data_IF_103497115703
#
_entry.id   IF_103497115703
#
_cell.length_a   1.000
_cell.length_b   1.000
_cell.length_c   1.000
_cell.angle_alpha   90.00
_cell.angle_beta   90.00
_cell.angle_gamma   90.00
#
_symmetry.space_group_name_H-M   'P 1'
#
loop_
_entity.id
_entity.type
_entity.pdbx_description
1 polymer ?
#
# COMPACT_ATOMS: atom_id res chain seq x y z
N UNK A 1 0.04 5.94 -20.08
CA UNK A 1 1.39 6.27 -19.14
C UNK A 1 1.44 5.31 -18.03
N UNK A 2 0.99 4.58 -18.57
CA UNK A 2 0.82 3.54 -17.69
C UNK A 2 1.26 2.02 -18.22
N UNK A 3 2.39 1.84 -18.75
CA UNK A 3 3.07 0.63 -19.77
C UNK A 3 3.87 0.17 -18.95
N UNK A 4 4.16 0.58 -17.52
CA UNK A 4 5.66 0.46 -17.03
C UNK A 4 5.89 -0.89 -16.45
N UNK A 5 4.28 -1.81 -16.38
CA UNK A 5 4.32 -3.11 -15.87
C UNK A 5 4.50 -3.06 -14.43
N UNK A 6 3.82 -1.95 -13.53
CA UNK A 6 3.50 -1.67 -12.15
C UNK A 6 2.45 -0.77 -12.15
N UNK A 7 1.86 -0.59 -13.31
CA UNK A 7 0.73 -0.29 -12.97
C UNK A 7 0.31 1.70 -13.05
N UNK A 8 1.76 2.34 -13.20
CA UNK A 8 1.63 3.82 -12.80
C UNK A 8 2.19 4.06 -11.22
N UNK A 9 2.96 3.04 -10.93
CA UNK A 9 2.96 3.52 -9.54
C UNK A 9 3.44 4.62 -9.36
N UNK A 10 3.02 5.53 -8.27
CA UNK A 10 3.68 6.74 -8.13
C UNK A 10 4.04 6.76 -6.25
N UNK A 11 4.86 7.85 -5.76
CA UNK A 11 5.18 7.94 -4.77
C UNK A 11 4.29 9.55 -4.08
N UNK A 12 3.49 8.89 -3.11
CA UNK A 12 2.47 9.79 -3.04
C UNK A 12 2.49 10.55 -1.28
N UNK A 13 1.65 11.18 -0.95
CA UNK A 13 1.76 11.96 0.54
C UNK A 13 0.35 12.41 0.77
N UNK A 14 0.13 11.87 2.45
CA UNK A 14 -1.12 11.86 2.61
C UNK A 14 -1.29 13.20 3.97
N UNK A 15 -1.74 14.31 3.85
CA UNK A 15 -1.46 15.00 5.12
C UNK A 15 -2.62 15.30 5.84
N UNK A 16 -2.87 15.02 7.28
CA UNK A 16 -4.26 15.33 7.71
C UNK A 16 -4.03 15.94 9.12
N UNK A 17 -4.73 16.73 9.88
CA UNK A 17 -5.13 18.16 10.47
C UNK A 17 -6.34 18.01 11.19
N UNK A 18 -5.62 17.40 12.45
CA UNK A 18 -6.52 17.17 13.78
C UNK A 18 -6.94 18.80 14.09
N UNK A 19 -8.63 19.38 13.88
CA UNK A 19 -8.77 20.52 14.10
C UNK A 19 -9.49 20.60 15.50
N UNK A 20 -10.27 18.69 15.86
CA UNK A 20 -11.83 18.78 16.78
C UNK A 20 -11.36 17.94 17.71
N UNK A 21 -9.71 17.15 17.79
CA UNK A 21 -9.59 15.77 18.65
C UNK A 21 -8.80 15.85 19.05
N UNK A 22 -7.43 15.84 18.12
CA UNK A 22 -6.26 15.01 18.11
C UNK A 22 -5.22 16.61 18.60
N UNK A 23 -5.49 17.22 18.28
CA UNK A 23 -4.91 18.77 18.35
C UNK A 23 -3.04 18.02 17.71
N UNK A 24 -2.97 17.52 15.82
CA UNK A 24 -2.15 17.34 15.49
C UNK A 24 -1.98 17.48 14.21
N UNK A 25 -0.80 17.79 13.93
CA UNK A 25 -0.24 17.36 12.35
C UNK A 25 -0.11 16.57 12.21
N UNK A 26 -0.18 15.25 10.86
CA UNK A 26 0.62 14.37 10.91
C UNK A 26 0.55 14.61 9.08
N UNK A 27 1.65 13.66 8.71
CA UNK A 27 1.96 13.18 7.32
C UNK A 27 2.33 11.68 6.87
N UNK A 28 2.05 11.15 6.23
CA UNK A 28 2.32 9.71 5.99
C UNK A 28 2.72 9.36 4.58
N UNK A 29 3.93 8.89 3.71
CA UNK A 29 4.46 9.04 2.38
C UNK A 29 3.74 7.24 2.23
N UNK A 30 3.58 7.19 0.91
CA UNK A 30 2.74 5.98 0.54
C UNK A 30 3.30 5.73 -1.03
N UNK A 31 2.86 4.77 -1.48
CA UNK A 31 2.99 4.02 -2.99
C UNK A 31 1.30 3.85 -3.59
N UNK A 32 1.14 5.05 -4.49
CA UNK A 32 0.11 4.84 -5.23
C UNK A 32 -0.03 4.61 -6.51
N UNK A 33 -1.17 3.76 -6.86
CA UNK A 33 -1.29 3.12 -7.77
C UNK A 33 -2.39 3.41 -8.61
N UNK A 34 -2.09 4.24 -10.08
CA UNK A 34 -3.11 4.62 -10.78
C UNK A 34 -4.45 3.75 -11.38
N UNK A 35 -3.90 2.68 -11.40
CA UNK A 35 -5.03 2.20 -12.54
C UNK A 35 -5.92 1.65 -11.19
N UNK A 36 -5.90 1.09 -10.12
CA UNK A 36 -7.10 1.33 -8.91
C UNK A 36 -7.18 2.26 -8.25
N UNK A 37 -6.99 3.52 -8.64
CA UNK A 37 -6.80 5.03 -7.55
C UNK A 37 -7.09 4.42 -6.06
N UNK A 38 -6.08 3.46 -5.89
CA UNK A 38 -6.56 2.58 -4.11
C UNK A 38 -4.76 3.32 -3.66
N UNK A 39 -4.79 3.19 -2.80
CA UNK A 39 -3.95 3.40 -1.77
C UNK A 39 -3.22 1.58 -1.53
N UNK A 40 -2.10 1.51 -2.84
CA UNK A 40 -1.00 0.30 -2.14
C UNK A 40 0.01 1.07 -1.15
N UNK A 41 -0.44 1.27 0.05
CA UNK A 41 0.04 1.04 1.17
C UNK A 41 1.08 0.23 1.48
N UNK A 42 2.26 0.41 1.06
CA UNK A 42 3.43 -0.43 0.76
C UNK A 42 4.62 0.02 2.06
N UNK A 43 5.06 -0.70 2.93
CA UNK A 43 5.82 -0.20 3.77
C UNK A 43 5.44 0.51 4.91
N UNK A 44 4.99 0.51 5.82
CA UNK A 44 4.57 1.59 7.28
C UNK A 44 5.91 1.05 7.72
N UNK A 45 7.39 1.25 6.77
CA UNK A 45 8.25 1.76 8.07
C UNK A 45 7.92 2.92 9.04
N UNK A 46 8.37 2.63 10.26
CA UNK A 46 8.41 3.71 11.13
C UNK A 46 8.94 5.09 11.00
N UNK A 47 9.43 5.35 9.97
CA UNK A 47 10.20 6.46 9.62
C UNK A 47 8.90 7.55 8.25
N UNK A 48 8.01 6.68 8.31
CA UNK A 48 7.14 7.79 6.71
C UNK A 48 6.30 8.09 7.65
N UNK A 49 5.50 7.76 8.79
CA UNK A 49 4.56 8.51 9.62
C UNK A 49 4.93 9.33 10.41
N UNK A 50 4.93 10.55 10.50
CA UNK A 50 4.95 11.80 11.17
C UNK A 50 3.68 12.14 11.51
N UNK A 51 3.63 12.31 13.38
CA UNK A 51 2.68 13.31 13.98
C UNK A 51 3.34 13.92 15.27
N UNK A 52 2.64 16.02 14.82
CA UNK A 52 3.30 16.44 16.00
C UNK A 52 1.90 17.41 16.50
N UNK A 53 2.30 17.19 17.53
CA UNK A 53 0.97 17.95 18.67
C UNK A 53 0.82 19.79 17.82
N UNK A 54 -0.15 20.23 18.00
CA UNK A 54 -0.46 21.84 17.99
C UNK A 54 0.03 22.29 19.06
N UNK A 55 1.61 22.76 19.42
CA UNK A 55 1.65 23.54 20.11
C UNK A 55 3.02 24.60 19.56
N UNK A 56 3.58 25.55 20.10
CA UNK A 56 4.79 26.26 20.04
C UNK A 56 5.76 25.43 18.85
N UNK A 57 5.60 24.20 19.21
CA UNK A 57 7.16 23.54 18.52
C UNK A 57 6.52 22.81 16.92
N UNK A 58 5.15 22.86 16.27
CA UNK A 58 4.67 22.63 15.25
C UNK A 58 5.81 22.98 14.39
N UNK A 59 5.64 24.44 14.05
CA UNK A 59 6.80 25.03 12.88
C UNK A 59 7.79 24.43 12.94
N UNK A 60 8.56 23.36 13.86
CA UNK A 60 9.66 22.67 13.66
C UNK A 60 9.22 21.69 12.75
N UNK A 61 8.15 20.92 12.74
CA UNK A 61 7.36 20.11 12.15
C UNK A 61 7.28 20.04 10.73
N UNK A 62 6.50 21.94 10.71
CA UNK A 62 7.00 21.92 9.15
C UNK A 62 8.04 21.96 8.38
N UNK A 63 9.27 21.99 8.87
CA UNK A 63 10.65 22.68 8.32
C UNK A 63 10.94 21.08 7.80
N UNK A 64 10.73 19.87 8.99
CA UNK A 64 10.76 18.51 8.40
C UNK A 64 9.92 17.77 7.70
N UNK A 65 8.80 18.66 7.68
CA UNK A 65 7.86 18.29 6.46
C UNK A 65 8.04 18.54 5.34
N UNK A 66 8.68 19.31 5.05
CA UNK A 66 9.23 20.43 3.88
C UNK A 66 10.38 19.53 2.97
N UNK A 67 11.05 18.90 4.08
CA UNK A 67 12.71 17.95 3.13
C UNK A 67 11.92 17.32 3.38
N UNK A 68 10.58 16.12 3.94
CA UNK A 68 10.34 15.09 3.85
C UNK A 68 9.30 15.09 2.20
N UNK A 69 8.80 16.12 1.91
CA UNK A 69 7.97 16.32 0.59
C UNK A 69 9.11 16.31 -0.19
N UNK A 70 10.88 16.96 -0.21
CA UNK A 70 11.63 17.17 -1.04
C UNK A 70 12.22 15.82 -1.59
N UNK A 71 12.23 14.98 -0.37
CA UNK A 71 12.71 14.08 -0.57
C UNK A 71 11.84 12.77 -1.39
N UNK A 72 10.37 12.85 -1.54
CA UNK A 72 9.66 12.35 -2.12
C UNK A 72 9.25 12.36 -3.48
N UNK A 73 9.71 13.88 -3.26
CA UNK A 73 9.91 14.70 -4.59
C UNK A 73 11.22 13.56 -6.24
N UNK A 74 11.94 13.09 -5.36
CA UNK A 74 13.13 12.07 -6.15
C UNK A 74 12.44 10.92 -6.42
N UNK A 75 13.77 10.38 -7.57
CA UNK A 75 13.34 8.73 -8.15
C UNK A 75 13.28 7.99 -7.08
N UNK A 76 12.57 6.19 -7.34
CA UNK A 76 13.35 5.57 -6.61
C UNK A 76 14.36 5.40 -6.22
N UNK A 77 14.71 5.17 -5.05
CA UNK A 77 15.45 4.70 -4.50
C UNK A 77 16.02 3.04 -5.10
N UNK A 78 16.99 2.89 -5.35
CA UNK A 78 17.66 1.23 -5.05
C UNK A 78 17.03 0.20 -4.51
N UNK A 79 17.21 0.23 -2.91
CA UNK A 79 16.18 -0.63 -1.91
C UNK A 79 14.76 -0.55 -2.65
N UNK A 80 14.40 0.34 -3.10
CA UNK A 80 12.90 0.69 -3.25
C UNK A 80 12.63 -0.33 -4.80
N UNK A 81 13.41 0.16 -5.33
CA UNK A 81 13.41 -0.74 -6.79
C UNK A 81 13.23 -2.71 -6.35
N UNK A 82 14.49 -2.81 -5.89
CA UNK A 82 14.69 -3.98 -5.26
C UNK A 82 13.69 -4.64 -4.70
N UNK A 83 12.69 -4.13 -3.88
CA UNK A 83 11.82 -4.68 -2.92
C UNK A 83 10.70 -4.99 -4.43
N UNK A 84 9.85 -3.85 -4.65
CA UNK A 84 9.38 -4.21 -5.92
C UNK A 84 9.65 -5.21 -6.86
N UNK A 85 11.08 -5.52 -7.27
CA UNK A 85 10.83 -6.62 -8.20
C UNK A 85 11.34 -7.85 -7.17
N UNK A 86 11.33 -8.11 -5.84
CA UNK A 86 11.07 -9.05 -5.03
C UNK A 86 9.90 -9.59 -5.14
N UNK A 87 9.21 -8.38 -4.68
CA UNK A 87 7.69 -9.06 -4.46
C UNK A 87 6.65 -9.17 -6.17
N UNK A 88 7.14 -9.11 -7.61
CA UNK A 88 6.95 -9.64 -8.81
C UNK A 88 7.46 -10.76 -8.82
N UNK A 89 8.34 -11.11 -7.94
CA UNK A 89 9.15 -12.56 -8.22
C UNK A 89 8.81 -13.89 -7.68
N UNK A 90 8.17 -13.43 -6.25
CA UNK A 90 8.38 -14.15 -5.29
C UNK A 90 6.67 -14.68 -5.05
N UNK A 91 6.49 -16.19 -5.60
CA UNK A 91 5.75 -17.10 -5.41
C UNK A 91 4.99 -16.74 -4.40
N UNK A 92 3.52 -16.37 -4.30
CA UNK A 92 2.54 -15.54 -3.06
C UNK A 92 1.99 -17.80 -2.77
N UNK A 93 1.40 -18.23 -3.91
CA UNK A 93 0.93 -19.66 -3.88
C UNK A 93 0.64 -20.02 -5.02
N UNK A 94 0.79 -21.58 -5.64
CA UNK A 94 1.00 -21.86 -6.38
C UNK A 94 -0.38 -22.14 -6.94
N UNK A 95 -1.31 -22.21 -6.97
CA UNK A 95 -2.85 -22.38 -6.97
C UNK A 95 -3.77 -21.69 -6.35
N UNK A 96 -5.07 -21.14 -6.44
CA UNK A 96 -6.52 -20.07 -5.43
C UNK A 96 -6.49 -20.52 -4.47
N UNK A 97 -7.03 -22.19 -4.27
CA UNK A 97 -7.05 -22.63 -2.89
C UNK A 97 -6.01 -22.61 -2.12
N UNK A 98 -4.56 -22.46 -2.63
CA UNK A 98 -3.57 -22.44 -1.53
C UNK A 98 -3.36 -20.55 -1.19
N UNK A 99 -3.53 -19.83 -2.02
CA UNK A 99 -3.67 -18.30 -2.21
C UNK A 99 -4.74 -17.94 -1.18
N UNK A 100 -5.94 -18.29 -1.20
CA UNK A 100 -6.98 -18.06 -0.29
C UNK A 100 -6.37 -18.92 0.95
N UNK A 101 -5.95 -19.74 1.61
CA UNK A 101 -5.43 -20.44 2.60
C UNK A 101 -4.71 -19.69 3.07
N UNK A 102 -3.84 -18.77 2.74
CA UNK A 102 -2.31 -18.09 2.81
C UNK A 102 -3.02 -16.93 3.20
N UNK A 103 -3.84 -16.03 2.62
CA UNK A 103 -4.68 -14.52 2.63
C UNK A 103 -4.83 -14.84 4.06
N UNK A 104 -6.46 -16.36 4.25
CA UNK A 104 -6.70 -16.19 5.50
C UNK A 104 -6.31 -16.55 6.83
N UNK A 105 -4.82 -17.21 6.75
CA UNK A 105 -3.59 -17.41 7.67
C UNK A 105 -3.28 -15.42 7.96
N UNK A 106 -3.18 -15.49 7.03
CA UNK A 106 -2.52 -13.54 7.06
C UNK A 106 -4.40 -12.83 7.69
N UNK A 107 -4.71 -12.86 8.10
CA UNK A 107 -6.19 -12.46 8.77
C UNK A 107 -7.38 -11.79 7.99
N UNK A 108 -7.02 -12.37 6.73
CA UNK A 108 -7.93 -11.66 5.22
C UNK A 108 -9.03 -12.49 4.97
N UNK A 109 -10.29 -12.17 5.83
CA UNK A 109 -11.80 -12.81 5.15
C UNK A 109 -12.03 -13.21 4.02
N UNK A 110 -12.43 -14.49 3.96
CA UNK A 110 -13.08 -15.11 2.94
C UNK A 110 -13.60 -13.94 1.28
N UNK A 111 -14.61 -13.28 2.30
CA UNK A 111 -15.41 -12.40 0.84
C UNK A 111 -14.32 -11.42 0.65
N UNK A 112 -13.28 -10.93 1.40
CA UNK A 112 -12.48 -10.06 0.61
C UNK A 112 -11.27 -10.87 -0.30
N UNK A 113 -10.82 -12.39 0.29
CA UNK A 113 -9.80 -12.86 -0.35
C UNK A 113 -10.04 -13.92 -1.85
N UNK A 114 -11.24 -14.09 -1.98
CA UNK A 114 -11.80 -14.40 -3.30
C UNK A 114 -11.78 -13.40 -4.40
N UNK A 115 -12.42 -12.41 -3.97
CA UNK A 115 -12.33 -11.27 -5.10
C UNK A 115 -10.64 -10.85 -5.44
N UNK A 116 -10.13 -10.51 -4.35
CA UNK A 116 -8.81 -10.70 -4.90
C UNK A 116 -8.27 -11.99 -6.04
N UNK A 117 -8.02 -12.44 -5.36
CA UNK A 117 -7.28 -13.83 -5.95
C UNK A 117 -7.65 -13.85 -7.78
N UNK A 118 -8.91 -13.80 -7.50
CA UNK A 118 -9.56 -13.41 -9.39
C UNK A 118 -8.84 -12.18 -9.98
N UNK A 119 -9.04 -10.98 -9.05
CA UNK A 119 -8.35 -9.98 -9.58
C UNK A 119 -6.99 -10.28 -9.91
N UNK A 120 -6.11 -10.75 -9.06
CA UNK A 120 -4.91 -10.97 -9.38
C UNK A 120 -4.70 -11.81 -10.81
N UNK A 121 -5.48 -12.13 -10.98
CA UNK A 121 -4.90 -13.26 -12.66
C UNK A 121 -5.79 -12.27 -13.64
N UNK A 122 -5.76 -11.10 -13.06
CA UNK A 122 -6.23 -9.85 -14.77
C UNK A 122 -4.87 -9.78 -14.97
N UNK A 123 -3.91 -9.36 -16.18
CA UNK A 123 -2.75 -8.97 -16.88
C UNK A 123 -2.46 -7.52 -16.11
N UNK A 124 -3.38 -6.89 -15.75
CA UNK A 124 -3.26 -5.52 -14.83
C UNK A 124 -2.38 -5.54 -13.75
N UNK A 125 -3.28 -6.64 -12.96
CA UNK A 125 -2.49 -6.48 -11.72
C UNK A 125 -1.22 -7.48 -11.63
N UNK A 126 -0.80 -8.19 -12.96
CA UNK A 126 0.43 -9.01 -13.09
C UNK A 126 0.08 -10.82 -13.71
N UNK A 127 -1.49 -11.35 -13.81
CA UNK A 127 -1.88 -11.79 -14.46
C UNK A 127 -1.16 -13.39 -13.68
N UNK A 128 -0.82 -13.54 -12.44
CA UNK A 128 -0.28 -14.65 -11.63
C UNK A 128 -0.79 -14.22 -9.90
N UNK A 129 -0.21 -15.62 -9.55
CA UNK A 129 -0.25 -16.29 -8.29
C UNK A 129 1.35 -15.11 -7.42
N UNK A 130 1.90 -14.57 -8.19
CA UNK A 130 2.77 -13.69 -7.05
C UNK A 130 2.59 -12.89 -5.94
N UNK A 131 3.09 -12.69 -5.29
CA UNK A 131 2.75 -11.52 -4.10
C UNK A 131 2.53 -10.12 -4.39
N UNK A 132 3.21 -9.65 -5.49
CA UNK A 132 3.16 -8.57 -6.05
C UNK A 132 1.50 -8.79 -6.91
N UNK A 133 0.82 -9.53 -7.29
CA UNK A 133 -0.38 -9.62 -8.53
C UNK A 133 -1.46 -9.59 -6.90
N UNK A 134 -1.41 -10.61 -5.86
CA UNK A 134 -2.13 -11.41 -5.22
C UNK A 134 -2.28 -9.36 -4.49
N UNK A 135 -1.33 -8.94 -4.16
CA UNK A 135 -1.44 -7.67 -3.47
C UNK A 135 -2.37 -6.61 -4.22
N UNK A 136 -2.12 -6.51 -5.41
CA UNK A 136 -2.58 -5.74 -6.39
C UNK A 136 -4.11 -6.27 -6.70
N UNK A 137 -4.10 -7.53 -6.62
CA UNK A 137 -6.24 -8.09 -6.40
C UNK A 137 -6.60 -7.44 -5.20
N UNK A 138 -5.96 -7.58 -4.16
CA UNK A 138 -6.61 -7.21 -3.16
C UNK A 138 -7.19 -5.62 -3.04
N UNK A 139 -6.28 -4.83 -3.58
CA UNK A 139 -6.31 -2.98 -3.90
C UNK A 139 -7.55 -2.66 -4.99
N UNK A 140 -7.36 -3.98 -5.98
CA UNK A 140 -8.38 -3.61 -7.08
C UNK A 140 -10.12 -3.99 -6.35
N UNK A 141 -10.24 -5.61 -5.43
CA UNK A 141 -11.18 -5.76 -5.12
C UNK A 141 -11.24 -4.87 -3.95
N UNK A 142 -10.97 -3.82 -3.49
CA UNK A 142 -11.26 -2.68 -2.68
C UNK A 142 -12.20 -1.38 -3.20
N UNK A 143 -11.42 -1.69 -4.33
CA UNK A 143 -12.31 -0.34 -4.92
C UNK A 143 -13.89 -0.70 -5.25
N UNK A 144 -14.07 -1.63 -5.68
CA UNK A 144 -16.12 -2.23 -5.68
C UNK A 144 -16.64 -2.12 -4.19
N UNK A 145 -15.82 -1.99 -3.25
CA UNK A 145 -16.76 -2.16 -1.84
C UNK A 145 -17.04 -0.66 -1.66
N UNK A 146 -18.24 -0.55 -1.30
CA UNK A 146 -19.35 0.61 -1.02
C UNK A 146 -18.99 1.95 0.33
N UNK A 147 -18.11 0.73 1.41
CA UNK A 147 -18.08 1.25 2.73
C UNK A 147 -16.59 1.94 3.09
N UNK A 148 -16.10 3.03 2.49
CA UNK A 148 -14.67 3.52 2.92
C UNK A 148 -14.33 2.84 3.93
N UNK A 149 -14.67 2.64 5.16
CA UNK A 149 -13.70 1.71 6.08
C UNK A 149 -13.50 0.20 5.72
N UNK A 150 -14.32 -0.47 5.10
CA UNK A 150 -13.53 -1.88 4.05
C UNK A 150 -12.94 -1.32 3.57
N UNK A 151 -12.77 -0.38 2.48
CA UNK A 151 -11.61 -0.68 1.90
C UNK A 151 -10.43 -0.33 2.42
N UNK A 152 -10.28 0.76 3.36
CA UNK A 152 -9.25 1.12 4.27
C UNK A 152 -8.38 0.07 4.59
N UNK A 153 -9.19 -0.77 5.56
CA UNK A 153 -9.02 -1.73 5.93
C UNK A 153 -8.72 -2.76 5.11
N UNK A 154 -9.08 -3.47 3.56
CA UNK A 154 -8.43 -4.51 3.09
C UNK A 154 -7.29 -3.78 2.31
N UNK A 155 -7.32 -2.53 1.78
CA UNK A 155 -5.64 -2.12 1.68
C UNK A 155 -4.67 -1.84 2.70
N UNK A 156 -5.48 -1.72 3.68
CA UNK A 156 -4.25 -2.21 4.99
C UNK A 156 -3.33 -3.34 5.01
N UNK A 157 -4.41 -4.52 4.75
CA UNK A 157 -4.25 -5.98 5.09
C UNK A 157 -3.23 -6.21 3.58
N UNK A 158 -3.22 -5.48 2.62
CA UNK A 158 -2.70 -5.77 1.24
C UNK A 158 -1.45 -5.45 1.18
N UNK A 159 -0.81 -4.06 2.60
CA UNK A 159 0.09 -3.75 2.81
C UNK A 159 1.01 -4.81 3.93
N UNK A 160 0.05 -5.35 4.39
CA UNK A 160 1.34 -6.39 5.41
C UNK A 160 1.33 -7.39 5.41
N UNK A 161 -0.11 -8.35 4.02
CA UNK A 161 0.98 -9.14 3.13
C UNK A 161 1.79 -9.17 2.30
N UNK A 162 1.87 -7.80 1.97
CA UNK A 162 3.16 -7.57 1.35
C UNK A 162 4.62 -7.30 2.21
N UNK A 163 4.58 -7.09 3.15
CA UNK A 163 5.28 -6.96 4.14
C UNK A 163 5.55 -8.43 4.62
N UNK A 164 4.58 -8.96 5.25
CA UNK A 164 5.04 -10.50 6.22
C UNK A 164 5.52 -11.43 4.77
N UNK A 165 5.38 -10.99 3.55
CA UNK A 165 6.80 -11.91 2.75
C UNK A 165 8.07 -11.58 2.21
N UNK A 166 8.18 -10.27 2.20
CA UNK A 166 9.37 -9.61 2.18
C UNK A 166 10.11 -9.66 2.92
N UNK A 167 9.72 -9.99 4.77
CA UNK A 167 10.33 -9.80 5.29
C UNK A 167 11.20 -11.33 5.64
N UNK A 168 10.38 -12.51 4.79
CA UNK A 168 10.90 -13.90 4.85
C UNK A 168 12.52 -13.62 4.10
#
# INVERSE_FOLDING_TARGET
RDHDGLGGLRKGIMVYNGETGHKSFGWQQFLFRNVCCNFNIWDMSEGLTRRARHTASVRDAFAVFKEDVQKLSGDLTELELDHLRKAKTVEFAKDDEAALKRLNHLGVQRRYATPAVEAAHNDINGGNLSLWSVVNGMTWAAKELGNEEDRVELCTHAGRVLESVLAE
#
